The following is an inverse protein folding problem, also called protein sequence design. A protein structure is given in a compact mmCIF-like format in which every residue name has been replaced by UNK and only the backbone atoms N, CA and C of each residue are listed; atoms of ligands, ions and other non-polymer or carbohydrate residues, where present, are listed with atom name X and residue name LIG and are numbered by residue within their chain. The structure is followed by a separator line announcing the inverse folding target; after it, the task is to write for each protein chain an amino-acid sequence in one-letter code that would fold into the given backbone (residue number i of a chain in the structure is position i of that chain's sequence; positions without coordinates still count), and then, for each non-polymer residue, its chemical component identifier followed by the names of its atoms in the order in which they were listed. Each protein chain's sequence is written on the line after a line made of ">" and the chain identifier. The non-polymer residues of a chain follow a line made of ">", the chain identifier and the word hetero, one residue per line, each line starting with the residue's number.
data_IF_542125435455
#
_entry.id   IF_542125435455
#
_cell.length_a   1.000
_cell.length_b   1.000
_cell.length_c   1.000
_cell.angle_alpha   90.00
_cell.angle_beta   90.00
_cell.angle_gamma   90.00
#
_symmetry.space_group_name_H-M   'P 1'
#
loop_
_entity.id
_entity.type
_entity.pdbx_description
1 polymer ?
#
# COMPACT_ATOMS: atom_id res chain seq x y z
N UNK A 1 1.95 -11.93 11.90
CA UNK A 1 1.92 -10.84 10.80
C UNK A 1 1.59 -9.19 11.53
N UNK A 2 2.20 -8.52 10.60
CA UNK A 2 3.12 -6.71 11.03
C UNK A 2 1.85 -6.10 10.09
N UNK A 3 2.17 -5.05 11.20
CA UNK A 3 1.50 -3.79 10.67
C UNK A 3 2.18 -2.72 9.84
N UNK A 4 2.39 -2.22 8.61
CA UNK A 4 2.88 -0.84 8.77
C UNK A 4 2.12 0.33 8.16
N UNK A 5 2.64 1.58 7.82
CA UNK A 5 1.75 2.64 8.07
C UNK A 5 2.48 3.21 6.77
N UNK A 6 2.33 3.67 5.30
CA UNK A 6 3.10 3.81 4.44
C UNK A 6 2.62 5.13 3.85
N UNK A 7 3.10 6.35 4.15
CA UNK A 7 2.77 7.67 3.17
C UNK A 7 2.68 7.65 1.72
N UNK A 8 1.80 7.79 1.41
CA UNK A 8 1.35 7.59 -0.34
C UNK A 8 1.40 9.24 -0.45
N UNK A 9 2.08 9.94 -1.61
CA UNK A 9 1.79 10.96 -2.03
C UNK A 9 1.56 10.57 -3.53
N UNK A 10 0.20 11.66 -4.63
CA UNK A 10 -0.16 11.65 -5.26
C UNK A 10 -1.61 11.12 -5.52
N UNK A 11 -1.94 10.48 -4.76
CA UNK A 11 -3.64 10.24 -4.94
C UNK A 11 -4.44 11.48 -4.53
N UNK A 12 -5.16 11.39 -5.71
CA UNK A 12 -6.01 12.60 -5.79
C UNK A 12 -7.42 12.83 -6.26
N UNK A 13 -7.93 11.34 -5.89
CA UNK A 13 -9.33 11.00 -6.04
C UNK A 13 -9.24 9.31 -6.01
N UNK A 14 -10.53 9.07 -5.83
CA UNK A 14 -11.16 7.36 -5.14
C UNK A 14 -10.64 6.77 -6.22
N UNK A 15 -10.27 6.84 -7.29
CA UNK A 15 -9.47 5.78 -7.80
C UNK A 15 -8.46 5.29 -8.02
N UNK A 16 -7.34 6.77 -7.10
CA UNK A 16 -6.17 6.24 -7.04
C UNK A 16 -6.05 5.62 -5.61
N UNK A 17 -7.59 5.72 -4.98
CA UNK A 17 -7.15 4.55 -3.27
C UNK A 17 -7.79 3.00 -4.12
N UNK A 18 -8.29 2.89 -4.97
CA UNK A 18 -8.44 1.63 -5.53
C UNK A 18 -7.28 0.93 -6.07
N UNK A 19 -6.83 1.70 -6.91
CA UNK A 19 -5.38 1.39 -7.86
C UNK A 19 -4.30 0.59 -6.33
N UNK A 20 -3.67 1.41 -5.49
CA UNK A 20 -3.52 1.28 -4.42
C UNK A 20 -3.67 0.13 -3.51
N UNK A 21 -4.99 -0.22 -2.84
CA UNK A 21 -5.74 -1.43 -3.06
C UNK A 21 -5.50 -2.47 -3.65
N UNK A 22 -5.52 -2.28 -4.62
CA UNK A 22 -5.48 -3.53 -5.43
C UNK A 22 -4.06 -3.79 -5.69
N UNK A 23 -3.00 -2.82 -6.01
CA UNK A 23 -1.76 -3.42 -5.83
C UNK A 23 -1.27 -3.85 -4.79
N UNK A 24 -1.60 -3.38 -3.62
CA UNK A 24 -1.51 -3.81 -2.21
C UNK A 24 -1.88 -4.90 -1.96
N UNK A 25 -3.17 -5.67 -2.04
CA UNK A 25 -3.45 -6.84 -2.43
C UNK A 25 -3.62 -7.84 -3.33
N UNK A 26 -2.62 -7.52 -4.39
CA UNK A 26 -1.94 -8.36 -5.47
C UNK A 26 -1.02 -9.06 -4.86
N UNK A 27 0.00 -8.38 -3.30
CA UNK A 27 1.19 -9.18 -3.35
C UNK A 27 1.04 -10.51 -2.59
N UNK A 28 1.62 -11.17 -2.60
CA UNK A 28 1.62 -12.72 -1.52
C UNK A 28 2.16 -12.18 0.14
N UNK A 29 1.45 -12.48 1.13
CA UNK A 29 1.31 -12.10 1.97
C UNK A 29 0.78 -11.06 2.61
N UNK A 30 0.22 -10.58 1.79
CA UNK A 30 -0.60 -9.54 2.32
C UNK A 30 -2.37 -9.63 2.69
N UNK A 31 -2.51 -9.76 4.10
CA UNK A 31 -3.86 -9.74 4.35
C UNK A 31 -5.21 -8.55 4.29
N UNK A 32 -4.65 -7.54 4.36
CA UNK A 32 -5.39 -6.47 4.64
C UNK A 32 -5.08 -5.01 4.48
N UNK A 33 -5.43 -4.17 3.32
CA UNK A 33 -4.92 -2.73 3.24
C UNK A 33 -5.81 -1.97 3.64
N UNK A 34 -5.80 -0.80 4.44
CA UNK A 34 -6.56 0.14 4.55
C UNK A 34 -5.85 1.39 3.87
N UNK A 35 -6.57 2.08 2.68
CA UNK A 35 -5.74 2.95 2.37
C UNK A 35 -6.81 4.59 3.00
N UNK A 36 -6.09 5.36 3.06
CA UNK A 36 -7.07 6.64 3.71
C UNK A 36 -6.34 7.42 2.43
N UNK A 37 -7.05 8.39 1.59
CA UNK A 37 -7.05 9.33 0.43
C UNK A 37 -7.13 10.68 1.61
N UNK A 38 -7.92 10.70 2.43
CA UNK A 38 -7.89 12.09 2.98
C UNK A 38 -6.16 12.06 4.28
N UNK A 39 -5.78 11.12 4.39
CA UNK A 39 -4.88 10.85 5.21
C UNK A 39 -3.48 10.46 4.41
N UNK A 40 -3.61 10.22 2.93
CA UNK A 40 -2.87 10.18 1.91
C UNK A 40 -1.76 8.95 2.89
N UNK A 41 -2.31 8.29 2.98
CA UNK A 41 -1.59 6.83 3.45
C UNK A 41 -2.42 5.48 3.37
N UNK A 42 -1.52 4.27 3.56
CA UNK A 42 -2.24 3.02 3.64
C UNK A 42 -1.60 2.59 5.09
N UNK A 43 -3.03 1.48 5.63
CA UNK A 43 -2.45 0.51 7.01
C UNK A 43 -2.17 -0.80 5.98
N UNK A 44 -1.25 -1.10 5.90
CA UNK A 44 -0.94 -2.50 5.70
C UNK A 44 -0.58 -3.67 6.75
N UNK A 45 -1.44 -5.13 6.73
CA UNK A 45 -1.61 -6.06 7.52
C UNK A 45 -0.31 -7.23 6.34
N UNK A 46 0.21 -7.57 6.89
CA UNK A 46 1.06 -8.53 6.10
C UNK A 46 2.07 -9.54 6.94
N UNK A 47 1.89 -10.92 6.21
CA UNK A 47 3.18 -11.66 6.87
C UNK A 47 4.70 -11.42 6.05
N UNK A 48 5.93 -10.88 7.21
CA UNK A 48 6.17 -10.64 6.97
C UNK A 48 7.44 -11.51 6.43
N UNK A 49 6.95 -13.48 6.56
CA UNK A 49 7.79 -14.31 5.77
C UNK A 49 7.77 -14.15 4.96
N UNK A 50 6.65 -13.76 4.15
CA UNK A 50 6.47 -13.56 2.32
C UNK A 50 6.42 -12.33 1.99
N UNK A 51 6.57 -11.56 2.54
CA UNK A 51 6.29 -9.74 2.02
C UNK A 51 6.93 -8.85 3.02
N UNK A 52 8.24 -8.15 2.49
CA UNK A 52 8.23 -7.16 3.35
C UNK A 52 8.23 -5.41 3.20
N UNK A 53 8.00 -4.40 3.94
CA UNK A 53 7.86 -3.08 3.84
C UNK A 53 8.22 -2.82 2.17
N UNK A 54 9.65 -3.04 1.95
CA UNK A 54 10.25 -2.49 1.19
C UNK A 54 9.65 -3.12 -0.40
N UNK A 55 8.80 -3.94 -0.31
CA UNK A 55 8.14 -4.61 -1.74
C UNK A 55 6.91 -4.27 -2.01
N UNK A 56 6.14 -3.52 -0.62
CA UNK A 56 5.17 -2.59 -0.62
C UNK A 56 4.98 -1.48 -0.89
N UNK A 57 6.36 -0.76 -0.50
CA UNK A 57 6.67 0.62 -1.28
C UNK A 57 6.89 0.57 -2.53
N UNK A 58 7.60 -0.30 -3.45
CA UNK A 58 7.85 -0.64 -4.30
C UNK A 58 6.79 -0.70 -5.41
N UNK A 59 5.76 -1.34 -4.93
CA UNK A 59 4.39 -1.80 -5.79
C UNK A 59 3.65 -0.61 -6.17
N UNK A 60 3.47 0.15 -4.62
CA UNK A 60 2.61 1.10 -4.78
C UNK A 60 3.25 1.98 -5.42
N UNK A 61 5.28 2.56 -5.75
CA UNK A 61 5.50 3.10 -6.56
C UNK A 61 5.75 2.77 -7.99
N UNK A 62 5.68 1.70 -8.86
CA UNK A 62 5.49 1.25 -9.51
C UNK A 62 4.10 1.35 -9.94
N UNK A 63 3.36 1.54 -9.19
CA UNK A 63 2.05 1.93 -9.82
C UNK A 63 1.85 3.60 -9.93
N UNK A 64 2.75 4.31 -9.89
CA UNK A 64 2.63 5.44 -10.43
C UNK A 64 2.88 6.62 -9.02
N UNK A 65 2.35 5.92 -8.11
CA UNK A 65 2.63 7.17 -6.28
C UNK A 65 3.98 7.45 -5.80
N UNK A 66 3.83 8.23 -5.38
CA UNK A 66 4.83 8.27 -4.08
C UNK A 66 4.46 7.75 -2.77
N UNK A 67 5.55 6.83 -2.37
CA UNK A 67 5.77 5.54 -0.96
C UNK A 67 6.70 6.15 -0.20
N UNK A 68 6.42 5.99 0.99
CA UNK A 68 7.51 6.32 2.41
C UNK A 68 7.47 5.45 3.10
#
# INVERSE_FOLDING_TARGET
>A
METTIITIGGMSCGGCVKNVTGVLTALPGVVRSDVSLEQGRAVVEFDPEQVDRSELVEAVENAGFDAA
#
